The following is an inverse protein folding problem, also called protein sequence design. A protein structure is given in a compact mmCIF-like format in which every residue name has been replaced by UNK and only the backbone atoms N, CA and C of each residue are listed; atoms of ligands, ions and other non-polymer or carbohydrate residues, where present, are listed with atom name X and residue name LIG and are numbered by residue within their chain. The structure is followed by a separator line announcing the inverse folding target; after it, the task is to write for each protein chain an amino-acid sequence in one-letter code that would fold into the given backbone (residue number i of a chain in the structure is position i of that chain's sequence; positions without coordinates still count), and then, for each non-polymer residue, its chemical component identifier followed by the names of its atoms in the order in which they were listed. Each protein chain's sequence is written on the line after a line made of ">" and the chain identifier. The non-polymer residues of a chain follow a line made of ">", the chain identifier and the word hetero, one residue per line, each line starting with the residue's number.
data_IF_778088626922
#
_entry.id   IF_778088626922
#
_cell.length_a   1.000
_cell.length_b   1.000
_cell.length_c   1.000
_cell.angle_alpha   90.00
_cell.angle_beta   90.00
_cell.angle_gamma   90.00
#
_symmetry.space_group_name_H-M   'P 1'
#
loop_
_entity.id
_entity.type
_entity.pdbx_description
1 polymer ?
#
# COMPACT_ATOMS: atom_id res chain seq x y z
N UNK A 1 2.74 19.56 36.13
CA UNK A 1 3.16 18.20 36.47
C UNK A 1 1.84 17.55 37.30
N UNK A 2 0.95 18.31 38.23
CA UNK A 2 0.23 17.68 38.82
C UNK A 2 -1.28 17.01 37.91
N UNK A 3 -1.49 17.63 36.57
CA UNK A 3 -2.85 17.62 36.03
C UNK A 3 -2.65 15.87 35.59
N UNK A 4 -1.60 15.59 35.16
CA UNK A 4 -1.52 13.98 34.38
C UNK A 4 -2.18 13.46 35.76
N UNK A 5 -1.50 13.14 37.06
CA UNK A 5 -1.61 12.20 37.87
C UNK A 5 -3.35 12.32 38.56
N UNK A 6 -4.07 13.13 38.02
CA UNK A 6 -5.17 12.96 38.82
C UNK A 6 -6.62 12.09 37.86
N UNK A 7 -5.77 11.69 36.33
CA UNK A 7 -6.57 10.92 35.51
C UNK A 7 -7.55 11.54 34.83
N UNK A 8 -8.30 12.94 34.64
CA UNK A 8 -9.07 13.78 34.45
C UNK A 8 -8.76 14.13 32.91
N UNK A 9 -7.72 13.60 31.99
CA UNK A 9 -7.68 13.88 31.04
C UNK A 9 -8.37 12.38 30.19
N UNK A 10 -8.89 12.61 29.19
CA UNK A 10 -9.65 11.66 27.70
C UNK A 10 -8.72 10.87 27.33
N UNK A 11 -8.19 9.55 27.92
CA UNK A 11 -7.17 9.10 27.37
C UNK A 11 -7.50 9.31 25.73
N UNK A 12 -6.50 9.53 25.27
CA UNK A 12 -5.88 10.02 23.62
C UNK A 12 -6.67 8.74 22.63
N UNK A 13 -7.80 8.97 22.16
CA UNK A 13 -8.28 7.83 21.38
C UNK A 13 -7.30 8.19 19.72
N UNK A 14 -7.17 7.03 19.61
CA UNK A 14 -6.06 6.34 18.36
C UNK A 14 -6.40 7.04 16.98
N UNK A 15 -5.93 7.58 16.17
CA UNK A 15 -6.22 7.71 15.06
C UNK A 15 -6.72 6.95 13.75
N UNK A 16 -7.98 7.05 13.73
CA UNK A 16 -8.63 5.69 12.85
C UNK A 16 -7.71 6.00 11.62
N UNK A 17 -6.94 5.04 10.72
CA UNK A 17 -6.00 5.56 9.55
C UNK A 17 -6.65 5.50 8.40
N UNK A 18 -7.61 4.17 8.57
CA UNK A 18 -8.34 3.69 7.25
C UNK A 18 -9.95 3.85 7.44
N UNK A 19 -10.74 4.64 6.55
CA UNK A 19 -12.04 4.72 6.75
C UNK A 19 -12.48 4.23 5.38
N UNK A 20 -13.52 2.62 5.49
CA UNK A 20 -13.75 2.19 4.32
C UNK A 20 -14.10 3.30 3.50
N UNK A 21 -15.48 4.87 4.09
CA UNK A 21 -16.02 5.55 3.31
C UNK A 21 -15.16 6.20 2.11
N UNK A 22 -13.97 6.39 2.65
CA UNK A 22 -12.79 7.26 1.96
C UNK A 22 -11.83 6.03 1.62
N UNK A 23 -11.25 4.85 0.64
CA UNK A 23 -10.55 3.73 0.74
C UNK A 23 -8.96 4.84 0.23
N UNK A 24 -9.08 5.54 -0.73
CA UNK A 24 -7.85 6.34 -1.04
C UNK A 24 -7.07 7.70 -0.09
N UNK A 25 -7.89 7.65 0.84
CA UNK A 25 -7.16 8.69 2.04
C UNK A 25 -5.97 8.30 2.70
N UNK A 26 -5.33 9.17 2.30
CA UNK A 26 -3.96 9.14 3.05
C UNK A 26 -2.73 8.30 2.04
N UNK A 27 -3.36 7.74 0.78
CA UNK A 27 -2.48 7.41 -0.20
C UNK A 27 -2.15 8.13 -1.32
N UNK A 28 -3.25 8.85 -1.65
CA UNK A 28 -3.04 10.19 -2.45
C UNK A 28 -2.57 11.22 -2.20
N UNK A 29 -1.73 11.83 -2.79
CA UNK A 29 -0.83 12.88 -2.89
C UNK A 29 -1.65 14.23 -3.19
N UNK A 30 -1.68 15.25 -2.62
CA UNK A 30 -1.65 16.74 -3.29
C UNK A 30 -0.58 17.15 -4.16
N UNK A 31 -0.85 17.73 -5.34
CA UNK A 31 0.01 18.22 -6.54
C UNK A 31 0.28 19.06 -6.36
N UNK A 32 -0.16 19.96 -5.51
CA UNK A 32 0.68 21.17 -4.81
C UNK A 32 1.80 21.43 -3.93
N UNK A 33 1.82 20.42 -2.79
CA UNK A 33 2.82 20.32 -1.79
C UNK A 33 2.40 18.67 -1.26
N UNK A 34 2.67 17.94 -2.15
CA UNK A 34 2.80 16.15 -2.17
C UNK A 34 2.23 15.81 -1.05
N UNK A 35 1.72 16.34 0.44
CA UNK A 35 0.89 15.66 1.35
C UNK A 35 -0.27 14.69 0.95
N UNK A 36 -0.25 14.11 1.69
CA UNK A 36 -1.27 13.20 1.81
C UNK A 36 -2.91 14.14 1.88
N UNK A 37 -3.28 13.94 0.73
CA UNK A 37 -4.93 14.29 0.96
C UNK A 37 -5.86 13.67 1.83
N UNK A 38 -6.65 14.31 2.44
CA UNK A 38 -7.86 14.15 3.01
C UNK A 38 -9.07 14.19 2.72
N UNK A 39 -10.03 13.37 2.99
CA UNK A 39 -11.36 13.44 2.84
C UNK A 39 -12.89 13.83 3.92
N UNK A 40 -13.50 14.28 3.55
CA UNK A 40 -14.26 14.79 4.72
C UNK A 40 -15.84 14.68 3.92
N UNK A 41 -16.65 14.73 4.23
CA UNK A 41 -18.04 15.70 3.97
C UNK A 41 -17.79 17.45 4.03
N UNK A 42 -18.00 18.21 2.96
CA UNK A 42 -18.12 19.18 2.28
C UNK A 42 -19.26 19.94 2.24
N UNK A 43 -19.88 21.16 3.59
CA UNK A 43 -21.22 21.67 3.16
C UNK A 43 -21.09 22.11 2.18
N UNK A 44 -22.24 22.90 1.19
CA UNK A 44 -22.42 23.51 -0.11
C UNK A 44 -23.81 23.73 -0.68
N UNK A 45 -24.49 24.68 -0.82
CA UNK A 45 -25.56 24.85 -1.67
C UNK A 45 -26.59 24.08 -0.60
N UNK A 46 -26.77 24.24 0.72
CA UNK A 46 -27.99 23.35 1.30
C UNK A 46 -27.73 21.55 1.66
N UNK A 47 -26.76 21.36 1.05
CA UNK A 47 -25.92 20.02 0.73
C UNK A 47 -25.11 19.90 1.57
N UNK A 48 -24.50 18.62 1.51
CA UNK A 48 -23.22 17.86 2.21
C UNK A 48 -22.85 17.08 0.59
N UNK A 49 -21.45 17.10 0.42
CA UNK A 49 -20.83 16.49 -0.49
C UNK A 49 -19.39 15.57 -0.56
N UNK A 50 -19.79 14.70 -0.65
CA UNK A 50 -17.86 14.10 -0.36
C UNK A 50 -16.63 14.00 -1.63
N UNK A 51 -15.47 14.79 -0.79
CA UNK A 51 -14.47 15.44 -1.36
C UNK A 51 -13.32 14.62 -0.75
N UNK A 52 -12.28 15.12 -1.75
CA UNK A 52 -10.91 14.29 -1.10
C UNK A 52 -9.99 16.43 -1.78
N UNK A 53 -9.46 16.62 -0.64
CA UNK A 53 -8.77 17.53 -0.29
C UNK A 53 -7.85 17.50 0.63
N UNK A 54 -6.91 18.74 -0.05
CA UNK A 54 -5.47 18.84 1.10
C UNK A 54 -6.10 19.54 2.60
N UNK A 55 -5.03 19.11 3.07
CA UNK A 55 -5.73 19.91 4.31
C UNK A 55 -4.67 21.54 4.55
N UNK A 56 -4.07 21.78 3.50
CA UNK A 56 -3.00 22.96 3.83
C UNK A 56 -3.91 23.56 2.87
N UNK A 57 -3.48 25.39 3.52
CA UNK A 57 -3.99 26.71 3.09
C UNK A 57 -3.77 26.87 1.30
N UNK A 58 -4.08 26.19 0.57
CA UNK A 58 -3.57 26.94 -0.94
C UNK A 58 -4.75 27.18 -1.50
N UNK A 59 -4.00 28.27 -2.84
CA UNK A 59 -4.92 29.23 -3.96
C UNK A 59 -4.71 28.97 -5.12
N UNK A 60 -5.86 28.15 -5.73
CA UNK A 60 -6.71 27.51 -5.55
C UNK A 60 -6.40 25.98 -4.85
N UNK A 61 -6.96 25.45 -3.74
CA UNK A 61 -6.95 24.43 -2.85
C UNK A 61 -8.14 23.15 -3.30
N UNK A 62 -6.57 22.14 -3.70
CA UNK A 62 -7.26 20.72 -4.56
C UNK A 62 -8.27 20.26 -3.77
N UNK A 63 -9.17 20.37 -4.66
CA UNK A 63 -10.91 19.75 -4.38
C UNK A 63 -11.31 18.63 -5.30
N UNK A 64 -11.39 17.13 -4.90
CA UNK A 64 -11.73 16.24 -5.85
C UNK A 64 -13.18 15.54 -5.51
N UNK A 65 -13.68 15.38 -6.15
CA UNK A 65 -15.33 15.29 -6.14
C UNK A 65 -14.69 13.53 -5.37
N UNK A 66 -15.02 12.61 -4.42
CA UNK A 66 -15.37 11.57 -3.68
C UNK A 66 -15.24 10.40 -5.46
N UNK A 67 -16.30 10.76 -5.76
CA UNK A 67 -16.78 10.08 -7.34
C UNK A 67 -15.93 9.94 -8.38
N UNK A 68 -15.33 10.98 -8.42
CA UNK A 68 -14.35 11.95 -9.66
C UNK A 68 -12.75 10.58 -9.31
N UNK A 69 -12.57 10.98 -8.11
CA UNK A 69 -11.16 10.46 -7.73
C UNK A 69 -11.27 8.65 -7.24
N UNK A 70 -12.61 8.14 -7.19
CA UNK A 70 -12.49 6.69 -6.98
C UNK A 70 -12.08 6.24 -8.09
N UNK A 71 -13.29 6.53 -9.27
CA UNK A 71 -13.43 6.35 -10.50
C UNK A 71 -11.63 6.35 -11.55
N UNK A 72 -11.32 7.82 -11.68
CA UNK A 72 -9.87 7.48 -12.21
C UNK A 72 -9.21 6.42 -11.49
N UNK A 73 -9.22 6.34 -10.04
CA UNK A 73 -8.54 5.22 -9.62
C UNK A 73 -8.86 3.76 -10.36
N UNK A 74 -9.79 3.83 -9.97
CA UNK A 74 -10.59 1.93 -10.82
C UNK A 74 -9.70 2.15 -11.90
N UNK A 75 -10.03 3.09 -12.74
CA UNK A 75 -9.61 3.18 -14.35
C UNK A 75 -8.08 3.11 -14.44
N UNK A 76 -7.22 4.00 -13.88
CA UNK A 76 -6.08 3.61 -14.31
C UNK A 76 -5.61 1.93 -13.41
N UNK A 77 -5.93 1.55 -12.41
CA UNK A 77 -5.83 0.24 -11.89
C UNK A 77 -6.21 -0.84 -13.08
N UNK A 78 -6.90 -0.67 -13.90
CA UNK A 78 -7.71 -1.42 -15.07
C UNK A 78 -6.46 -1.58 -16.03
N UNK A 79 -6.43 0.13 -16.60
CA UNK A 79 -5.02 0.02 -17.48
C UNK A 79 -4.02 -0.20 -17.06
N UNK A 80 -3.10 -0.95 -15.85
CA UNK A 80 -2.10 -1.19 -15.26
C UNK A 80 -2.56 -2.73 -15.14
N UNK A 81 -3.50 -3.30 -15.89
CA UNK A 81 -3.21 -5.27 -15.68
C UNK A 81 -3.08 -5.30 -17.26
N UNK A 82 -2.06 -6.24 -16.74
CA UNK A 82 -1.25 -6.80 -18.32
C UNK A 82 -2.37 -7.63 -19.20
N UNK A 83 -2.35 -7.67 -20.35
CA UNK A 83 -3.08 -8.53 -20.99
C UNK A 83 -2.91 -9.60 -20.54
N UNK A 84 -3.46 -10.75 -20.96
CA UNK A 84 -3.89 -12.38 -20.63
C UNK A 84 -2.69 -12.91 -21.13
N UNK A 85 -1.78 -12.75 -22.42
CA UNK A 85 -1.22 -13.21 -23.12
C UNK A 85 0.55 -12.77 -22.68
N UNK A 86 0.52 -11.54 -22.06
CA UNK A 86 1.66 -11.16 -20.83
C UNK A 86 1.67 -11.93 -19.52
N UNK A 87 0.44 -11.76 -19.22
CA UNK A 87 0.55 -12.53 -18.02
C UNK A 87 0.31 -13.96 -18.10
N UNK A 88 0.78 -14.85 -19.13
CA UNK A 88 0.85 -15.82 -19.61
C UNK A 88 2.38 -16.32 -19.56
N UNK A 89 2.96 -15.04 -20.34
CA UNK A 89 4.17 -15.44 -20.51
C UNK A 89 5.13 -14.85 -19.20
N UNK A 90 4.90 -14.39 -18.17
CA UNK A 90 5.19 -13.87 -17.10
C UNK A 90 4.88 -15.30 -16.21
N UNK A 91 4.14 -15.80 -16.04
CA UNK A 91 3.76 -17.05 -15.48
C UNK A 91 4.96 -18.20 -15.92
N UNK A 92 5.05 -18.38 -17.34
CA UNK A 92 6.23 -19.44 -17.79
C UNK A 92 7.37 -18.97 -17.50
N UNK A 93 7.71 -17.64 -17.08
CA UNK A 93 8.94 -17.15 -17.25
C UNK A 93 9.33 -17.58 -15.50
N UNK A 94 8.09 -17.20 -14.58
CA UNK A 94 8.01 -17.30 -13.23
C UNK A 94 8.33 -19.25 -12.85
N UNK A 95 8.01 -19.85 -13.69
CA UNK A 95 7.75 -21.07 -13.14
C UNK A 95 9.51 -21.66 -13.85
N UNK A 96 10.09 -21.59 -15.13
CA UNK A 96 11.36 -21.90 -15.27
C UNK A 96 12.35 -21.33 -14.63
N UNK A 97 12.04 -19.92 -14.39
CA UNK A 97 13.43 -19.33 -13.23
C UNK A 97 13.69 -20.40 -11.60
N UNK A 98 11.90 -20.34 -11.43
CA UNK A 98 12.30 -21.49 -10.04
C UNK A 98 12.08 -22.75 -10.06
N UNK A 99 12.23 -23.50 -11.35
CA UNK A 99 12.88 -24.66 -11.37
C UNK A 99 14.02 -24.99 -11.47
N UNK A 100 14.72 -23.18 -12.37
CA UNK A 100 15.92 -23.60 -12.13
C UNK A 100 16.58 -22.80 -10.83
N UNK A 101 16.16 -22.28 -10.20
CA UNK A 101 16.43 -22.14 -8.64
C UNK A 101 16.30 -23.44 -7.92
N UNK A 102 15.66 -24.20 -7.62
CA UNK A 102 15.61 -25.42 -7.64
C UNK A 102 16.15 -26.82 -7.57
N UNK A 103 16.37 -26.25 -9.22
CA UNK A 103 17.65 -27.33 -9.14
C UNK A 103 19.11 -27.06 -8.75
N UNK A 104 19.63 -25.65 -9.01
CA UNK A 104 20.80 -25.47 -7.64
C UNK A 104 20.36 -25.41 -6.67
N UNK A 105 19.73 -25.32 -6.14
CA UNK A 105 19.62 -25.70 -4.67
C UNK A 105 19.34 -27.00 -4.27
N UNK A 106 18.86 -27.80 -5.16
CA UNK A 106 19.53 -29.38 -4.61
C UNK A 106 21.03 -29.71 -5.02
N UNK A 107 21.46 -29.35 -6.21
CA UNK A 107 23.14 -29.11 -5.93
C UNK A 107 23.74 -28.92 -5.19
N UNK A 108 23.60 -27.74 -4.70
CA UNK A 108 24.15 -27.31 -3.24
C UNK A 108 23.92 -28.15 -2.28
N UNK A 109 22.67 -28.21 -1.96
CA UNK A 109 22.17 -29.28 -0.81
C UNK A 109 23.54 -30.68 -0.63
N UNK A 110 23.02 -31.64 -1.92
CA UNK A 110 23.93 -32.43 -1.85
C UNK A 110 25.08 -32.09 -1.72
N UNK A 111 25.84 -31.76 -2.21
CA UNK A 111 27.37 -31.22 -2.35
C UNK A 111 27.89 -30.45 -0.91
N UNK A 112 26.80 -29.86 0.51
CA UNK A 112 26.92 -29.47 1.54
C UNK A 112 26.95 -31.02 2.56
N UNK A 113 26.09 -32.12 2.07
CA UNK A 113 26.00 -33.02 2.65
C UNK A 113 27.07 -33.95 2.47
N UNK A 114 27.54 -34.30 1.08
CA UNK A 114 29.14 -34.90 0.87
C UNK A 114 30.45 -34.11 1.61
N UNK A 115 29.87 -32.73 1.63
CA UNK A 115 31.16 -32.30 2.58
C UNK A 115 31.07 -32.11 4.65
N UNK A 116 29.48 -32.33 5.02
CA UNK A 116 29.90 -32.92 5.84
C UNK A 116 29.82 -34.06 6.93
N UNK A 117 29.42 -35.42 5.18
CA UNK A 117 30.38 -36.49 5.89
C UNK A 117 31.81 -36.82 5.95
N UNK A 118 32.77 -35.95 4.71
CA UNK A 118 34.18 -36.34 4.72
C UNK A 118 34.17 -34.94 6.31
N UNK A 119 33.79 -34.72 6.76
CA UNK A 119 34.35 -33.78 7.54
C UNK A 119 34.14 -34.55 8.97
N UNK A 120 32.97 -35.62 9.11
CA UNK A 120 32.45 -36.38 10.06
C UNK A 120 33.32 -37.34 10.25
N UNK A 121 33.94 -37.88 8.81
CA UNK A 121 34.93 -39.16 8.96
C UNK A 121 36.52 -39.06 9.43
N UNK A 122 36.60 -37.66 9.40
CA UNK A 122 38.14 -36.87 9.31
C UNK A 122 38.58 -37.46 11.14
N UNK A 123 37.07 -37.58 11.79
CA UNK A 123 36.89 -37.30 12.98
C UNK A 123 37.47 -38.82 14.21
#
# INVERSE_FOLDING_TARGET
>A
VQLISAGKYPAAVPKVKCRSEYPLRGFVKCSVCSKALTASLCSGHGGKYPYYHCYQKHKPKPYIAKVKMESGFMEYLNSAVPDKDRLKLFREVVVDLWETKKKEAGIDGSRIEAEIEKLEGDR
#
